data_IF_084402291103
#
_entry.id   IF_084402291103
#
_cell.length_a   1.000
_cell.length_b   1.000
_cell.length_c   1.000
_cell.angle_alpha   90.00
_cell.angle_beta   90.00
_cell.angle_gamma   90.00
#
_symmetry.space_group_name_H-M   'P 1'
#
loop_
_entity.id
_entity.type
_entity.pdbx_description
1 polymer ?
#
# COMPACT_ATOMS: atom_id res chain seq x y z
N UNK A 1 -21.22 4.86 16.23
CA UNK A 1 -20.89 4.33 14.69
C UNK A 1 -19.41 5.19 14.03
N UNK A 2 -18.56 4.20 13.93
CA UNK A 2 -17.30 4.08 13.38
C UNK A 2 -17.45 4.55 11.89
N UNK A 3 -17.38 6.11 11.00
CA UNK A 3 -17.23 5.45 10.16
C UNK A 3 -16.27 4.74 8.66
N UNK A 4 -16.02 3.86 8.32
CA UNK A 4 -15.10 3.17 7.74
C UNK A 4 -14.01 3.84 7.26
N UNK A 5 -12.84 3.87 7.27
CA UNK A 5 -11.59 4.61 7.06
C UNK A 5 -11.29 4.13 5.79
N UNK A 6 -11.47 5.38 4.43
CA UNK A 6 -11.43 5.01 3.32
C UNK A 6 -10.37 5.65 2.78
N UNK A 7 -9.36 4.44 3.01
CA UNK A 7 -7.53 4.27 2.13
C UNK A 7 -7.36 4.59 0.76
N UNK A 8 -6.58 4.67 0.49
CA UNK A 8 -6.17 5.07 -1.04
C UNK A 8 -4.98 4.43 -1.10
N UNK A 9 -4.40 3.39 -2.08
CA UNK A 9 -2.79 3.43 -1.80
C UNK A 9 -2.08 3.84 -2.87
N UNK A 10 -1.54 4.55 -3.08
CA UNK A 10 -0.62 5.37 -3.88
C UNK A 10 0.82 4.41 -4.45
N UNK A 11 0.85 4.12 -5.32
CA UNK A 11 1.85 3.37 -6.03
C UNK A 11 2.84 4.09 -6.97
N UNK A 12 3.96 3.87 -6.82
CA UNK A 12 5.08 4.19 -8.23
C UNK A 12 4.30 4.38 -9.56
N UNK A 13 4.41 5.15 -10.59
CA UNK A 13 4.09 5.18 -11.75
C UNK A 13 4.69 3.34 -12.38
N UNK A 14 5.91 2.85 -12.10
CA UNK A 14 6.41 1.81 -12.08
C UNK A 14 5.39 0.07 -11.71
N UNK A 15 5.09 0.50 -10.15
CA UNK A 15 4.53 -0.52 -9.78
C UNK A 15 2.92 -0.63 -10.20
N UNK A 16 2.33 0.43 -10.61
CA UNK A 16 1.06 1.12 -11.00
C UNK A 16 1.09 0.21 -12.36
N UNK A 17 1.82 0.49 -13.20
CA UNK A 17 2.36 -0.57 -14.33
C UNK A 17 2.12 -1.98 -14.21
N UNK A 18 3.36 -2.54 -13.27
CA UNK A 18 2.93 -3.90 -13.18
C UNK A 18 2.06 -4.39 -12.59
N UNK A 19 1.35 -3.69 -11.16
CA UNK A 19 -0.38 -4.55 -10.84
C UNK A 19 -1.05 -4.35 -12.19
N UNK A 20 -1.33 -3.51 -13.32
CA UNK A 20 -2.18 -3.91 -14.75
C UNK A 20 -1.25 -4.84 -15.46
N UNK A 21 -0.39 -4.82 -15.67
CA UNK A 21 0.34 -5.83 -16.32
C UNK A 21 -0.06 -7.51 -15.95
N UNK A 22 -0.24 -7.54 -14.32
CA UNK A 22 -0.10 -9.34 -14.02
C UNK A 22 -1.19 -9.07 -13.94
N UNK A 23 -2.50 -8.02 -13.52
CA UNK A 23 -3.80 -7.92 -13.24
C UNK A 23 -3.88 -8.49 -12.10
N UNK A 24 -3.34 -7.95 -10.92
CA UNK A 24 -3.58 -8.28 -9.34
C UNK A 24 -4.80 -6.86 -8.95
N UNK A 25 -5.33 -7.78 -8.19
CA UNK A 25 -6.19 -7.27 -7.59
C UNK A 25 -5.64 -6.93 -6.33
N UNK A 26 -5.42 -5.13 -5.70
CA UNK A 26 -4.92 -5.04 -4.64
C UNK A 26 -6.37 -4.80 -3.61
N UNK A 27 -6.02 -5.59 -2.61
CA UNK A 27 -7.43 -6.00 -1.77
C UNK A 27 -7.36 -4.63 -0.68
N UNK A 28 -8.66 -4.28 -0.07
CA UNK A 28 -8.81 -3.29 1.03
C UNK A 28 -8.23 -3.51 1.95
N UNK A 29 -7.31 -3.76 2.58
CA UNK A 29 -6.45 -4.68 3.36
C UNK A 29 -6.84 -4.05 4.83
N UNK A 30 -7.31 -2.48 4.77
CA UNK A 30 -7.61 -1.58 6.16
C UNK A 30 -8.96 -1.97 6.68
N UNK A 31 -9.56 -2.00 5.82
CA UNK A 31 -11.40 -2.23 5.71
C UNK A 31 -11.63 -2.49 7.19
N UNK A 32 -12.21 -2.34 7.84
CA UNK A 32 -12.77 -2.61 9.25
C UNK A 32 -11.59 -2.36 10.56
N UNK A 33 -10.52 -2.11 10.00
CA UNK A 33 -9.78 -1.56 10.74
C UNK A 33 -9.60 -0.55 11.54
N UNK A 34 -10.00 -0.36 13.19
CA UNK A 34 -9.38 0.59 13.98
C UNK A 34 -8.53 1.84 13.73
N UNK A 35 -7.85 1.34 13.28
CA UNK A 35 -6.34 1.65 13.13
C UNK A 35 -5.62 2.17 11.53
N UNK A 36 -5.51 3.48 11.58
CA UNK A 36 -4.84 3.86 10.16
C UNK A 36 -3.52 3.62 10.07
N UNK A 37 -3.28 3.10 8.33
CA UNK A 37 -2.02 2.45 8.28
C UNK A 37 -1.12 3.63 8.84
N UNK A 38 0.13 3.22 9.11
CA UNK A 38 1.44 4.43 9.15
C UNK A 38 2.74 3.82 8.59
N UNK A 39 3.46 4.84 8.39
CA UNK A 39 4.78 4.69 7.87
C UNK A 39 5.93 4.02 8.63
N UNK A 40 5.66 2.72 8.23
CA UNK A 40 6.90 1.46 8.48
C UNK A 40 6.13 0.01 8.15
N UNK A 41 4.74 0.34 8.14
CA UNK A 41 3.94 -0.65 8.27
C UNK A 41 4.05 -1.41 6.62
N UNK A 42 3.90 -2.81 6.34
CA UNK A 42 4.04 -3.29 5.54
C UNK A 42 3.13 -4.67 4.86
N UNK A 43 2.95 -5.04 3.31
CA UNK A 43 1.69 -5.21 3.23
C UNK A 43 2.53 -6.14 1.94
N UNK A 44 1.84 -7.24 1.18
CA UNK A 44 2.00 -8.04 0.22
C UNK A 44 1.21 -7.92 -0.91
N UNK A 45 1.22 -7.80 -2.24
CA UNK A 45 0.23 -7.75 -3.10
C UNK A 45 1.39 -8.95 -4.25
N UNK A 46 1.19 -9.79 -4.74
CA UNK A 46 1.39 -10.64 -5.93
C UNK A 46 2.72 -10.97 -5.93
N UNK A 47 2.68 -11.33 -4.82
CA UNK A 47 4.24 -12.04 -4.05
C UNK A 47 5.22 -10.91 -3.76
N UNK A 48 5.63 -9.73 -4.14
CA UNK A 48 6.28 -8.71 -3.94
C UNK A 48 5.53 -7.74 -2.22
N UNK A 49 6.81 -7.29 -1.59
CA UNK A 49 6.58 -6.35 -0.25
C UNK A 49 6.34 -4.91 -0.83
N UNK A 50 6.02 -4.13 -0.14
CA UNK A 50 5.34 -2.60 -0.30
C UNK A 50 5.54 -1.82 1.19
N UNK A 51 6.13 -1.22 1.61
CA UNK A 51 6.36 -0.72 2.48
C UNK A 51 5.58 1.30 2.74
N UNK A 52 4.91 1.24 3.25
CA UNK A 52 4.12 2.67 3.77
C UNK A 52 5.71 3.60 3.70
N UNK A 53 5.45 4.45 3.23
CA UNK A 53 6.46 5.64 3.06
C UNK A 53 5.73 6.63 4.28
N UNK A 54 4.32 7.11 3.70
CA UNK A 54 4.08 8.24 4.09
C UNK A 54 2.39 8.11 4.34
N UNK A 55 1.75 9.61 4.88
CA UNK A 55 0.42 9.51 4.94
C UNK A 55 -0.09 10.52 4.37
N UNK A 56 -1.16 11.21 3.52
CA UNK A 56 -1.78 12.46 3.53
C UNK A 56 -3.16 12.18 3.61
N UNK A 57 -3.75 13.15 4.12
CA UNK A 57 -5.13 13.18 4.77
C UNK A 57 -5.79 14.43 3.75
N UNK A 58 -7.37 13.58 2.93
CA UNK A 58 -7.43 14.29 2.34
C UNK A 58 -9.28 14.35 2.35
N UNK A 59 -9.65 15.65 1.77
CA UNK A 59 -11.42 15.77 1.96
C UNK A 59 -11.63 15.79 -0.11
N UNK A 60 -12.88 14.79 -0.19
CA UNK A 60 -13.17 14.64 -1.51
C UNK A 60 -14.79 15.05 -1.97
N UNK A 61 -15.57 14.50 -3.02
CA UNK A 61 -16.91 14.86 -2.56
C UNK A 61 -17.79 13.76 -1.87
N UNK A 62 -16.77 12.75 -1.24
CA UNK A 62 -17.59 11.84 -0.58
C UNK A 62 -17.16 11.61 0.94
N UNK A 63 -16.01 12.67 1.12
CA UNK A 63 -15.50 12.73 2.74
C UNK A 63 -14.45 12.53 2.79
N UNK A 64 -13.46 11.92 4.12
CA UNK A 64 -12.36 12.02 4.44
C UNK A 64 -11.56 11.09 4.21
N UNK A 65 -10.42 11.33 3.02
CA UNK A 65 -9.56 9.89 2.50
C UNK A 65 -8.60 10.08 2.74
N UNK A 66 -7.53 8.75 3.21
CA UNK A 66 -6.54 8.62 3.28
C UNK A 66 -5.46 8.23 2.41
N UNK A 67 -4.79 8.97 2.17
CA UNK A 67 -3.70 8.54 0.97
C UNK A 67 -2.59 8.02 1.56
N UNK A 68 -2.23 6.58 1.35
CA UNK A 68 -1.12 5.96 1.64
C UNK A 68 0.10 5.97 0.71
N UNK A 69 1.25 6.97 0.73
CA UNK A 69 2.11 6.82 -0.22
C UNK A 69 3.00 5.17 -0.11
N UNK A 70 3.09 4.48 -1.04
CA UNK A 70 4.10 3.25 -0.84
C UNK A 70 5.02 3.10 -1.41
N UNK A 71 5.85 2.51 -0.85
CA UNK A 71 7.30 2.76 -1.24
C UNK A 71 7.75 1.57 -2.58
N UNK A 72 8.54 1.71 -3.43
CA UNK A 72 8.68 0.58 -4.21
C UNK A 72 8.73 -0.79 -4.17
N UNK A 73 7.94 -1.51 -4.78
CA UNK A 73 8.47 -3.24 -4.45
C UNK A 73 9.31 -3.54 -4.57
N UNK A 74 10.08 -3.86 -3.49
CA UNK A 74 11.29 -5.03 -3.79
C UNK A 74 10.74 -6.71 -3.77
N UNK A 75 10.76 -7.10 -4.82
CA UNK A 75 11.12 -8.29 -4.82
C UNK A 75 11.83 -8.57 -3.72
N UNK A 76 12.16 -9.81 -2.60
CA UNK A 76 12.69 -9.69 -2.04
C UNK A 76 12.67 -11.10 -2.67
N UNK A 77 14.07 -11.12 -3.41
CA UNK A 77 14.77 -12.35 -3.70
C UNK A 77 15.42 -12.94 -2.58
N UNK A 78 14.89 -14.07 -2.29
CA UNK A 78 14.71 -15.06 -1.10
C UNK A 78 15.93 -14.90 -1.07
N UNK A 79 17.39 -14.76 -0.25
CA UNK A 79 18.54 -14.77 0.20
C UNK A 79 19.70 -13.56 -0.54
N UNK A 80 19.92 -12.44 0.03
CA UNK A 80 20.92 -11.56 0.00
C UNK A 80 21.82 -12.27 1.17
N UNK A 81 22.64 -13.34 0.09
CA UNK A 81 23.89 -13.87 1.06
C UNK A 81 24.79 -12.31 0.60
N UNK A 82 24.97 -12.22 1.73
CA UNK A 82 25.99 -10.74 2.10
C UNK A 82 27.06 -11.87 1.91
N UNK A 83 27.68 -11.75 1.00
CA UNK A 83 29.23 -12.71 0.64
C UNK A 83 30.23 -11.97 1.35
N UNK A 84 31.02 -12.46 2.49
CA UNK A 84 31.62 -12.43 3.10
C UNK A 84 32.85 -11.75 2.13
#
# INVERSE_FOLDING_TARGET
MTTPLRTVLVFTPEDQAWLRRMQLVVPDYWRGHGAAPIPGDVFRVGGRQFTIQGRLWEHDLQGPVLRVFVGSAHAESDSVFAGM
#
